data_IF_578703357809
#
_entry.id   IF_578703357809
#
_cell.length_a   1.000
_cell.length_b   1.000
_cell.length_c   1.000
_cell.angle_alpha   90.00
_cell.angle_beta   90.00
_cell.angle_gamma   90.00
#
_symmetry.space_group_name_H-M   'P 1'
#
loop_
_entity.id
_entity.type
_entity.pdbx_description
1 polymer ?
#
# COMPACT_ATOMS: atom_id res chain seq x y z
N UNK A 1 -4.64 8.17 20.63
CA UNK A 1 -4.10 7.73 19.56
C UNK A 1 -3.75 8.71 18.86
N UNK A 2 -2.31 8.25 18.16
CA UNK A 2 -1.69 8.90 17.59
C UNK A 2 -2.38 8.88 16.21
N UNK A 3 -2.68 10.56 15.65
CA UNK A 3 -3.57 10.59 14.71
C UNK A 3 -2.74 9.63 13.31
N UNK A 4 -3.75 8.58 12.28
CA UNK A 4 -2.98 8.27 11.58
C UNK A 4 -3.81 8.73 10.32
N UNK A 5 -3.02 9.74 9.28
CA UNK A 5 -4.23 10.60 8.52
C UNK A 5 -4.26 8.95 7.35
N UNK A 6 -3.93 7.88 6.55
CA UNK A 6 -3.98 6.85 6.13
C UNK A 6 -4.83 6.91 6.42
N UNK A 7 -4.90 5.84 7.67
CA UNK A 7 -5.99 5.04 8.09
C UNK A 7 -7.52 5.75 8.36
N UNK A 8 -7.15 7.15 8.75
CA UNK A 8 -8.73 7.13 8.64
C UNK A 8 -9.39 8.10 7.33
N UNK A 9 -8.64 8.18 6.10
CA UNK A 9 -8.99 8.66 4.81
C UNK A 9 -9.59 6.77 4.51
N UNK A 10 -8.71 6.40 4.99
CA UNK A 10 -8.97 5.14 3.95
C UNK A 10 -10.65 4.44 5.08
N UNK A 11 -10.94 4.86 6.08
CA UNK A 11 -12.13 4.56 7.06
C UNK A 11 -13.12 5.50 6.29
N UNK A 12 -12.98 6.74 5.60
CA UNK A 12 -13.76 7.45 5.16
C UNK A 12 -14.45 7.18 3.72
N UNK A 13 -13.54 6.48 2.71
CA UNK A 13 -13.92 5.85 1.79
C UNK A 13 -14.72 4.54 2.02
N UNK A 14 -14.09 3.78 2.91
CA UNK A 14 -14.87 2.70 2.87
C UNK A 14 -16.23 2.26 3.49
N UNK A 15 -16.28 3.77 4.63
CA UNK A 15 -17.77 4.16 4.69
C UNK A 15 -18.99 4.15 4.06
N UNK A 16 -18.15 4.85 2.81
CA UNK A 16 -19.02 5.15 1.70
C UNK A 16 -19.18 3.86 0.81
N UNK A 17 -17.95 3.37 0.34
CA UNK A 17 -18.33 1.84 -0.37
C UNK A 17 -18.94 0.83 0.90
N UNK A 18 -19.02 0.88 1.85
CA UNK A 18 -20.50 0.04 2.60
C UNK A 18 -21.71 0.74 2.44
N UNK A 19 -21.53 2.30 2.19
CA UNK A 19 -23.11 2.68 1.96
C UNK A 19 -23.94 1.78 0.70
N UNK A 20 -23.10 1.40 -0.46
CA UNK A 20 -23.12 1.36 -1.93
C UNK A 20 -23.34 -0.35 -1.80
N UNK A 21 -24.52 -1.05 -2.49
CA UNK A 21 -24.34 -2.49 -2.09
C UNK A 21 -23.56 -3.15 -3.08
N UNK A 22 -23.38 -2.74 -4.64
CA UNK A 22 -22.32 -3.19 -4.86
C UNK A 22 -20.99 -3.03 -4.75
N UNK A 23 -20.41 -2.02 -3.72
CA UNK A 23 -19.22 -1.85 -3.45
C UNK A 23 -18.60 -2.45 -2.32
N UNK A 24 -19.61 -2.66 -1.35
CA UNK A 24 -19.90 -3.17 -0.41
C UNK A 24 -19.84 -4.93 -0.60
N UNK A 25 -20.03 -5.55 -1.77
CA UNK A 25 -19.49 -6.56 -1.75
C UNK A 25 -17.98 -7.00 -1.79
N UNK A 26 -17.10 -5.62 -2.34
CA UNK A 26 -15.87 -5.68 -2.39
C UNK A 26 -14.97 -5.69 -1.36
N UNK A 27 -15.83 -5.30 -0.51
CA UNK A 27 -15.23 -5.20 0.77
C UNK A 27 -15.17 -6.61 1.86
N UNK A 28 -16.46 -7.27 1.51
CA UNK A 28 -17.33 -8.38 2.27
C UNK A 28 -15.90 -9.16 1.82
N UNK A 29 -15.82 -9.49 0.06
CA UNK A 29 -14.67 -10.36 -0.55
C UNK A 29 -13.05 -10.70 0.27
N UNK A 30 -12.98 -9.38 0.32
CA UNK A 30 -11.92 -8.72 1.08
C UNK A 30 -11.57 -9.16 2.43
N UNK A 31 -12.64 -9.40 3.21
CA UNK A 31 -12.54 -10.06 4.21
C UNK A 31 -12.42 -11.23 4.61
N UNK A 32 -13.09 -11.78 3.57
CA UNK A 32 -13.18 -13.43 3.24
C UNK A 32 -11.46 -13.88 2.90
N UNK A 33 -11.27 -12.90 1.85
CA UNK A 33 -9.55 -13.56 1.95
C UNK A 33 -8.70 -13.43 2.97
N UNK A 34 -9.05 -12.41 4.15
CA UNK A 34 -8.42 -12.84 5.26
C UNK A 34 -8.32 -13.71 5.96
N UNK A 35 -9.85 -14.15 6.23
CA UNK A 35 -10.12 -15.28 6.82
C UNK A 35 -10.32 -16.89 6.41
N UNK A 36 -9.64 -17.14 4.80
CA UNK A 36 -9.46 -18.29 4.07
C UNK A 36 -8.46 -18.40 4.47
N UNK A 37 -8.06 -19.67 4.97
CA UNK A 37 -6.15 -19.98 5.05
C UNK A 37 -5.85 -20.30 4.20
N UNK A 38 -6.49 -20.02 2.95
CA UNK A 38 -5.55 -20.93 1.75
C UNK A 38 -4.22 -20.76 1.33
N UNK A 39 -3.58 -21.64 1.33
CA UNK A 39 -2.34 -21.46 1.48
C UNK A 39 -1.50 -20.77 0.24
N UNK A 40 -2.01 -20.35 -0.77
CA UNK A 40 -1.71 -19.79 -2.14
C UNK A 40 -2.39 -18.63 -1.73
N UNK A 41 -2.80 -18.75 -1.84
CA UNK A 41 -3.51 -16.64 -1.21
C UNK A 41 -2.65 -16.12 -0.06
N UNK A 42 -2.53 -16.56 1.16
CA UNK A 42 -1.79 -16.52 2.36
C UNK A 42 -0.63 -15.14 1.84
N UNK A 43 0.39 -16.07 1.27
CA UNK A 43 1.69 -14.70 1.09
C UNK A 43 1.20 -13.53 0.47
N UNK A 44 0.31 -13.90 -0.30
CA UNK A 44 -0.34 -12.32 -1.23
C UNK A 44 -0.94 -11.28 -0.57
N UNK A 45 -1.45 -12.25 0.73
CA UNK A 45 -2.30 -11.31 1.48
C UNK A 45 -0.95 -10.72 2.39
N UNK A 46 -0.36 -11.16 2.98
CA UNK A 46 0.35 -10.84 3.61
C UNK A 46 1.88 -9.77 3.22
N UNK A 47 1.91 -10.24 1.75
CA UNK A 47 2.83 -8.64 1.35
C UNK A 47 1.65 -7.50 1.60
N UNK A 48 0.67 -7.76 0.81
CA UNK A 48 -0.57 -6.16 1.18
C UNK A 48 -0.75 -5.68 2.81
N UNK A 49 -0.79 -6.51 3.61
CA UNK A 49 -0.61 -5.82 4.64
C UNK A 49 -0.96 -7.56 5.62
N UNK A 50 -0.64 -7.26 6.89
CA UNK A 50 -0.06 -7.72 8.13
C UNK A 50 -0.79 -6.89 9.38
N UNK A 51 -1.73 -6.27 9.78
CA UNK A 51 -2.15 -5.44 10.59
C UNK A 51 -2.17 -6.26 12.27
N UNK A 52 -1.51 -5.51 13.20
CA UNK A 52 -1.18 -5.76 14.09
C UNK A 52 -2.60 -5.86 14.92
N UNK A 53 -3.50 -5.36 14.83
CA UNK A 53 -5.11 -5.10 15.13
C UNK A 53 -6.12 -5.61 15.03
N UNK A 54 -5.86 -6.69 13.44
CA UNK A 54 -6.55 -7.34 12.92
C UNK A 54 -7.06 -6.11 11.71
N UNK A 55 -7.90 -6.47 10.58
CA UNK A 55 -8.72 -6.25 9.59
C UNK A 55 -9.51 -5.48 9.89
N UNK A 56 -9.37 -4.38 10.02
CA UNK A 56 -10.62 -2.78 10.28
C UNK A 56 -11.11 -2.93 8.62
N UNK A 57 -12.38 -1.74 8.68
CA UNK A 57 -13.04 -1.69 7.29
C UNK A 57 -12.08 -1.02 6.16
N UNK A 58 -11.36 -0.37 6.73
CA UNK A 58 -10.56 0.83 6.08
C UNK A 58 -9.33 -0.22 5.92
N UNK A 59 -8.62 -1.00 6.25
CA UNK A 59 -8.11 -1.90 5.62
C UNK A 59 -8.65 -3.01 4.69
N UNK A 60 -9.89 -3.23 4.76
CA UNK A 60 -10.65 -4.19 3.93
C UNK A 60 -10.74 -3.52 2.63
N UNK A 61 -11.18 -2.38 2.95
CA UNK A 61 -11.04 -1.22 1.25
C UNK A 61 -9.40 -1.32 0.95
N UNK A 62 -8.63 -0.98 1.86
CA UNK A 62 -7.21 -1.17 0.76
C UNK A 62 -6.99 -2.43 0.73
N UNK A 63 -7.33 -3.55 1.08
CA UNK A 63 -7.11 -5.13 0.17
C UNK A 63 -7.79 -5.26 -0.72
N UNK A 64 -8.78 -4.60 -1.22
CA UNK A 64 -9.41 -4.69 -1.86
C UNK A 64 -9.10 -3.81 -3.04
N UNK A 65 -8.42 -2.95 -3.05
CA UNK A 65 -8.27 -1.74 -3.97
C UNK A 65 -6.60 -2.39 -4.69
N UNK A 66 -6.22 -3.08 -3.48
CA UNK A 66 -4.35 -3.95 -3.82
C UNK A 66 -5.19 -5.35 -4.46
N UNK A 67 -5.96 -5.87 -3.91
CA UNK A 67 -6.23 -7.02 -4.80
C UNK A 67 -6.65 -7.10 -6.44
N UNK A 68 -7.71 -5.95 -6.61
CA UNK A 68 -8.14 -5.26 -7.67
C UNK A 68 -7.13 -4.96 -9.06
N UNK A 69 -5.77 -4.46 -8.50
CA UNK A 69 -4.92 -3.85 -8.82
C UNK A 69 -3.84 -4.99 -9.01
N UNK A 70 -3.72 -5.79 -8.55
CA UNK A 70 -2.92 -7.05 -8.97
C UNK A 70 -3.57 -7.99 -9.71
N UNK A 71 -4.89 -8.40 -9.83
CA UNK A 71 -5.95 -9.25 -11.16
C UNK A 71 -6.08 -8.63 -11.98
N UNK A 72 -6.45 -6.82 -11.96
CA UNK A 72 -6.32 -6.04 -13.49
C UNK A 72 -5.05 -5.78 -14.03
N UNK A 73 -3.54 -6.56 -13.68
CA UNK A 73 -2.75 -6.30 -14.25
C UNK A 73 -2.18 -5.06 -14.19
N UNK A 74 -2.62 -4.31 -12.70
CA UNK A 74 -2.18 -2.82 -12.46
C UNK A 74 -1.07 -2.59 -11.44
N UNK A 75 -1.05 -3.94 -11.54
CA UNK A 75 0.19 -4.12 -10.06
C UNK A 75 1.30 -5.31 -10.34
N UNK A 76 2.38 -5.28 -10.55
CA UNK A 76 3.67 -6.08 -10.46
C UNK A 76 4.74 -6.39 -9.26
N UNK A 77 4.66 -7.94 -8.86
CA UNK A 77 5.22 -7.94 -8.03
C UNK A 77 6.59 -8.65 -8.10
N UNK A 78 8.11 -8.30 -7.76
CA UNK A 78 9.39 -8.24 -7.93
C UNK A 78 9.68 -9.11 -6.38
N UNK A 79 9.97 -10.52 -6.92
CA UNK A 79 10.59 -10.81 -5.28
C UNK A 79 12.44 -11.12 -5.33
N UNK A 80 12.68 -11.13 -3.87
CA UNK A 80 14.11 -10.93 -3.28
C UNK A 80 14.26 -12.32 -2.20
N UNK A 81 14.36 -13.08 -2.57
CA UNK A 81 14.81 -14.38 -1.86
C UNK A 81 16.17 -13.91 -0.72
N UNK A 82 15.32 -13.61 0.45
CA UNK A 82 16.89 -13.07 1.57
C UNK A 82 16.90 -14.31 2.54
N UNK A 83 16.60 -15.36 2.36
CA UNK A 83 16.75 -16.66 2.81
C UNK A 83 16.76 -16.81 4.64
N UNK A 84 16.17 -15.26 5.01
CA UNK A 84 15.94 -15.73 6.17
C UNK A 84 14.74 -14.07 6.66
N UNK A 85 14.01 -14.07 7.42
CA UNK A 85 12.41 -14.10 7.90
C UNK A 85 13.22 -12.32 9.10
N UNK A 86 11.87 -11.26 8.72
CA UNK A 86 12.60 -9.90 9.31
C UNK A 86 12.30 -10.19 10.90
N UNK A 87 13.40 -9.24 11.89
CA UNK A 87 13.09 -9.94 13.21
C UNK A 87 12.36 -8.39 13.72
N UNK A 88 11.84 -9.06 15.03
CA UNK A 88 10.96 -7.79 15.49
C UNK A 88 11.99 -6.16 15.35
N UNK A 89 10.72 -4.75 15.52
CA UNK A 89 11.77 -3.60 15.71
C UNK A 89 12.38 -3.44 16.52
N UNK A 90 12.71 -4.14 17.67
CA UNK A 90 14.01 -3.75 18.55
C UNK A 90 15.01 -4.07 17.67
N UNK A 91 15.35 -5.31 16.69
CA UNK A 91 16.02 -5.11 15.92
C UNK A 91 16.53 -5.30 14.79
N UNK A 92 16.26 -3.81 14.28
CA UNK A 92 16.54 -2.92 13.37
C UNK A 92 18.37 -3.21 12.64
N UNK A 93 19.19 -3.20 13.55
CA UNK A 93 20.19 -2.89 13.17
C UNK A 93 20.57 -4.45 12.38
N UNK A 94 19.99 -5.98 13.18
CA UNK A 94 20.17 -6.72 12.31
C UNK A 94 19.56 -7.48 11.02
N UNK A 95 17.75 -6.82 11.04
CA UNK A 95 17.11 -6.65 9.51
C UNK A 95 17.92 -5.80 8.63
N UNK A 96 18.69 -4.72 8.98
CA UNK A 96 19.82 -3.70 8.39
C UNK A 96 20.83 -5.22 7.67
N UNK A 97 21.63 -5.78 8.44
CA UNK A 97 22.38 -6.37 8.37
C UNK A 97 21.90 -7.66 7.36
N UNK A 98 21.06 -8.24 7.66
CA UNK A 98 19.90 -9.36 6.45
C UNK A 98 20.27 -8.77 5.26
N UNK A 99 19.40 -7.45 5.30
CA UNK A 99 19.56 -7.04 3.86
C UNK A 99 20.53 -6.61 3.10
N UNK A 100 21.52 -5.98 3.89
CA UNK A 100 22.88 -5.91 3.30
C UNK A 100 23.75 -7.24 3.04
N UNK A 101 23.51 -8.36 3.43
CA UNK A 101 24.07 -9.65 3.15
C UNK A 101 23.46 -9.92 1.83
N UNK A 102 22.07 -10.12 1.86
CA UNK A 102 21.25 -10.88 0.88
C UNK A 102 20.41 -10.33 -0.46
N UNK A 103 20.61 -8.86 0.30
CA UNK A 103 20.06 -8.51 -1.64
C UNK A 103 21.13 -8.45 -2.64
N UNK A 104 20.68 -8.40 -3.57
CA UNK A 104 21.27 -8.60 -5.12
C UNK A 104 22.85 -7.45 -5.57
N UNK A 105 23.52 -7.41 -5.79
CA UNK A 105 24.85 -6.12 -5.50
C UNK A 105 24.33 -4.72 -6.16
N UNK A 106 23.12 -4.97 -7.17
CA UNK A 106 22.61 -3.43 -7.74
C UNK A 106 21.57 -3.22 -7.22
N UNK A 107 21.15 -3.54 -6.03
CA UNK A 107 20.07 -3.44 -4.74
C UNK A 107 20.63 -3.37 -3.58
N UNK A 108 20.00 -1.92 -3.31
CA UNK A 108 20.44 -1.39 -1.68
C UNK A 108 19.29 -0.60 -0.83
N UNK A 109 19.32 -1.50 0.86
CA UNK A 109 18.59 -1.28 1.56
C UNK A 109 19.07 -0.29 2.76
N UNK A 110 18.43 0.82 3.20
CA UNK A 110 18.37 1.48 4.19
C UNK A 110 17.44 1.76 5.33
N UNK A 111 17.34 0.85 6.50
CA UNK A 111 16.65 0.87 7.52
C UNK A 111 16.68 2.46 8.37
N UNK A 112 15.92 2.80 8.68
CA UNK A 112 15.93 3.90 10.02
C UNK A 112 16.03 2.63 11.26
N UNK A 113 17.12 2.88 11.85
CA UNK A 113 17.29 2.75 12.75
C UNK A 113 16.95 3.56 14.16
N UNK A 114 16.74 4.63 13.70
CA UNK A 114 16.66 5.49 14.68
C UNK A 114 14.82 6.13 14.85
N UNK A 115 13.73 5.26 14.06
CA UNK A 115 13.08 5.25 13.77
C UNK A 115 12.07 6.90 13.98
N UNK A 116 12.69 7.70 13.20
CA UNK A 116 12.58 9.26 13.63
C UNK A 116 11.25 9.80 13.09
N UNK A 117 10.43 9.17 12.81
CA UNK A 117 8.98 9.89 12.92
C UNK A 117 8.56 9.09 11.79
N UNK A 118 9.47 8.66 10.88
CA UNK A 118 9.24 7.91 9.30
C UNK A 118 7.78 7.32 8.71
N UNK A 119 7.34 7.65 7.67
CA UNK A 119 6.18 6.78 7.47
C UNK A 119 6.36 5.69 7.07
N UNK A 120 7.75 5.02 6.97
CA UNK A 120 7.75 3.67 6.77
C UNK A 120 9.55 3.19 7.28
N UNK A 121 9.77 1.95 7.58
CA UNK A 121 10.99 1.52 8.26
C UNK A 121 12.21 1.38 7.14
N UNK A 122 12.41 2.24 6.39
CA UNK A 122 13.14 2.90 4.96
C UNK A 122 13.14 2.88 4.00
N UNK A 123 14.31 2.67 2.90
CA UNK A 123 13.84 3.37 1.64
C UNK A 123 15.06 1.74 0.75
N UNK A 124 14.38 1.17 0.18
CA UNK A 124 14.80 -0.03 -1.16
C UNK A 124 15.36 0.84 -2.14
N UNK A 125 16.62 0.81 -2.53
CA UNK A 125 17.23 1.48 -3.95
C UNK A 125 17.51 0.36 -4.57
N UNK A 126 17.31 0.41 -6.35
CA UNK A 126 17.66 -0.49 -7.36
C UNK A 126 18.27 0.14 -8.67
N UNK A 127 19.61 -0.10 -8.70
CA UNK A 127 19.72 0.77 -10.12
C UNK A 127 19.84 -0.34 -11.46
N UNK A 128 19.39 -1.36 -11.25
CA UNK A 128 19.22 -1.92 -12.73
C UNK A 128 17.65 -2.49 -12.66
N UNK A 129 17.07 -2.66 -13.82
CA UNK A 129 15.74 -2.75 -13.63
C UNK A 129 15.26 -4.10 -13.22
N UNK A 130 14.47 -4.46 -12.57
CA UNK A 130 14.13 -5.88 -11.55
C UNK A 130 13.07 -6.60 -11.92
N UNK A 131 12.80 -7.98 -12.81
CA UNK A 131 12.03 -8.76 -13.14
C UNK A 131 10.56 -9.04 -12.09
N UNK A 132 9.31 -8.92 -12.65
CA UNK A 132 8.31 -8.98 -11.90
C UNK A 132 7.40 -9.59 -12.57
N UNK A 133 6.13 -9.98 -11.65
CA UNK A 133 4.89 -10.33 -12.02
C UNK A 133 3.98 -9.93 -11.76
N UNK A 134 3.33 -10.08 -12.83
CA UNK A 134 1.52 -9.78 -12.35
C UNK A 134 0.34 -10.37 -13.08
N UNK A 135 -1.00 -10.36 -13.06
CA UNK A 135 -1.55 -10.87 -14.01
C UNK A 135 -2.00 -11.08 -15.34
N UNK A 136 -1.25 -9.55 -15.93
CA UNK A 136 -0.75 -9.25 -17.21
C UNK A 136 0.85 -9.90 -17.77
N UNK A 137 1.20 -10.75 -17.46
CA UNK A 137 2.67 -11.23 -17.87
C UNK A 137 3.48 -11.11 -16.88
N UNK A 138 5.29 -10.88 -17.37
CA UNK A 138 6.15 -10.78 -16.47
C UNK A 138 6.76 -9.18 -17.30
N UNK A 139 6.87 -8.46 -16.40
CA UNK A 139 7.76 -7.15 -17.02
C UNK A 139 8.58 -6.71 -15.96
N UNK A 140 9.42 -5.77 -16.23
CA UNK A 140 10.46 -5.42 -15.75
C UNK A 140 10.08 -3.83 -14.63
N UNK A 141 10.04 -3.44 -13.37
CA UNK A 141 10.19 -2.59 -12.80
C UNK A 141 11.03 -1.40 -13.23
N UNK A 142 10.91 -0.41 -13.78
CA UNK A 142 12.51 -0.01 -14.30
C UNK A 142 13.06 0.72 -13.13
N UNK A 143 14.97 0.94 -13.07
CA UNK A 143 15.87 1.38 -11.71
C UNK A 143 14.96 2.46 -10.64
N UNK A 144 14.96 2.83 -9.48
CA UNK A 144 14.20 3.23 -8.81
C UNK A 144 14.54 3.38 -7.28
N UNK A 145 13.83 3.42 -6.55
CA UNK A 145 13.14 3.56 -4.92
C UNK A 145 11.82 3.24 -4.54
N UNK A 146 11.58 2.79 -3.57
CA UNK A 146 10.47 2.31 -3.06
C UNK A 146 11.07 2.74 -1.52
N UNK A 147 9.78 2.99 -0.47
CA UNK A 147 9.71 3.22 0.92
C UNK A 147 9.78 1.29 0.88
N UNK A 148 10.75 1.14 2.00
CA UNK A 148 10.54 -0.25 3.08
C UNK A 148 10.11 -0.22 3.74
N UNK A 149 8.61 -1.29 3.87
CA UNK A 149 8.15 -1.45 5.23
C UNK A 149 8.85 -3.23 5.88
N UNK A 150 8.86 -3.18 6.63
CA UNK A 150 9.47 -4.46 7.73
C UNK A 150 8.14 -5.27 9.06
N UNK A 151 7.80 -6.47 8.59
CA UNK A 151 7.01 -6.66 9.63
C UNK A 151 5.60 -6.70 9.18
N UNK A 152 5.06 -6.32 10.52
CA UNK A 152 3.46 -5.48 10.44
C UNK A 152 3.40 -4.33 9.79
N UNK A 153 2.69 -4.58 8.87
CA UNK A 153 2.36 -2.63 7.78
C UNK A 153 0.85 -3.38 7.71
N UNK A 154 0.02 -1.95 7.51
CA UNK A 154 -1.37 -1.81 7.31
C UNK A 154 -1.45 -1.67 5.89
N UNK A 155 -2.27 -2.49 4.87
CA UNK A 155 -3.08 -2.48 3.45
C UNK A 155 -3.14 -1.02 3.42
N UNK A 156 -3.05 -0.37 4.52
CA UNK A 156 -3.71 1.36 3.82
C UNK A 156 -2.23 1.90 3.66
N UNK A 157 -1.33 1.62 4.47
CA UNK A 157 0.27 2.22 4.35
C UNK A 157 0.68 1.43 3.44
N UNK A 158 0.62 0.13 2.48
CA UNK A 158 0.73 0.00 1.28
C UNK A 158 0.21 0.49 0.28
N UNK A 159 -1.42 1.09 0.01
CA UNK A 159 -1.35 2.07 -0.87
C UNK A 159 -1.31 2.99 -1.07
N UNK A 160 -0.85 3.78 0.61
CA UNK A 160 -0.21 5.45 0.65
C UNK A 160 0.99 5.63 -0.36
N UNK A 161 2.18 4.27 -0.44
CA UNK A 161 2.88 4.10 -0.69
C UNK A 161 3.06 4.04 -2.33
N UNK A 162 2.19 3.13 -2.83
CA UNK A 162 2.22 2.71 -4.16
C UNK A 162 1.28 3.93 -4.69
N UNK A 163 0.58 5.09 -4.52
CA UNK A 163 -0.05 5.98 -4.73
C UNK A 163 0.86 7.07 -4.40
N UNK A 164 1.94 7.55 -3.92
CA UNK A 164 2.66 8.40 -3.49
C UNK A 164 3.91 8.18 -4.70
N UNK A 165 4.42 6.95 -4.58
CA UNK A 165 5.85 6.70 -4.89
C UNK A 165 5.39 5.91 -6.14
N UNK A 166 4.73 5.14 -6.68
CA UNK A 166 4.61 4.51 -7.34
C UNK A 166 4.91 2.70 -6.94
N UNK A 167 5.46 2.60 -6.34
CA UNK A 167 6.58 1.71 -5.55
C UNK A 167 6.38 1.37 -3.48
N UNK A 168 6.34 0.41 -3.77
CA UNK A 168 6.78 -0.17 -2.18
C UNK A 168 7.46 -1.71 -1.75
N UNK A 169 8.77 -1.71 -0.81
CA UNK A 169 9.28 -2.46 -0.41
C UNK A 169 8.07 -3.48 0.58
N UNK A 170 8.26 -4.73 0.79
CA UNK A 170 7.53 -5.23 1.92
C UNK A 170 8.38 -6.38 1.98
N UNK A 171 8.54 -6.39 3.50
CA UNK A 171 9.47 -8.05 3.96
C UNK A 171 8.24 -8.06 5.26
N UNK A 172 7.79 -9.34 5.09
CA UNK A 172 6.54 -9.38 5.85
C UNK A 172 6.99 -10.01 7.11
N UNK A 173 6.35 -10.55 7.98
CA UNK A 173 6.93 -11.33 9.40
C UNK A 173 6.44 -13.01 8.73
N UNK A 174 7.70 -13.74 8.90
CA UNK A 174 7.36 -15.23 8.95
C UNK A 174 8.02 -15.63 7.52
N UNK A 175 8.03 -14.04 6.61
CA UNK A 175 8.79 -14.78 4.82
C UNK A 175 9.99 -14.86 4.73
N UNK A 176 10.50 -15.48 4.18
CA UNK A 176 12.34 -15.24 3.66
C UNK A 176 12.49 -14.43 2.43
N UNK A 177 11.39 -14.04 2.03
CA UNK A 177 11.34 -13.23 0.56
C UNK A 177 11.09 -11.48 0.95
N UNK A 178 11.77 -10.49 0.14
CA UNK A 178 11.43 -9.88 0.24
C UNK A 178 10.79 -9.30 -0.65
N UNK A 179 9.51 -8.09 -0.96
CA UNK A 179 8.67 -7.95 -2.44
C UNK A 179 8.97 -6.49 -2.75
N UNK A 180 8.96 -6.13 -3.81
CA UNK A 180 9.11 -4.79 -4.59
C UNK A 180 7.55 -4.73 -5.48
N UNK A 181 6.88 -4.11 -5.01
CA UNK A 181 5.41 -4.08 -5.34
C UNK A 181 5.23 -2.72 -6.14
N UNK A 182 4.86 -3.03 -7.48
CA UNK A 182 5.10 -1.78 -8.32
C UNK A 182 4.08 -1.88 -9.24
N UNK A 183 3.38 -0.04 -9.45
CA UNK A 183 2.39 0.04 -10.21
C UNK A 183 2.95 0.14 -11.49
N UNK A 184 2.11 -0.08 -12.36
CA UNK A 184 2.04 -0.20 -14.21
C UNK A 184 2.45 1.26 -14.73
N UNK A 185 1.40 1.97 -14.14
CA UNK A 185 1.26 2.98 -14.63
C UNK A 185 0.84 4.13 -13.06
N UNK A 186 1.68 4.89 -12.52
CA UNK A 186 1.55 6.43 -10.89
C UNK A 186 0.47 7.07 -11.70
N UNK A 187 0.89 7.55 -13.12
CA UNK A 187 -0.14 8.05 -14.02
C UNK A 187 -1.52 8.06 -13.95
N UNK A 188 -2.29 6.97 -13.76
CA UNK A 188 -3.84 6.44 -13.90
C UNK A 188 -4.50 7.67 -12.90
N UNK A 189 -3.76 6.84 -11.38
CA UNK A 189 -4.87 6.98 -10.08
C UNK A 189 -4.32 8.86 -10.00
N UNK A 190 -2.88 9.56 -10.61
CA UNK A 190 -2.31 10.71 -9.83
C UNK A 190 -3.68 11.46 -11.08
N UNK A 191 -3.67 11.64 -12.45
CA UNK A 191 -4.72 12.04 -13.28
C UNK A 191 -6.27 11.90 -12.50
N UNK A 192 -6.61 11.10 -12.06
CA UNK A 192 -8.17 10.67 -11.65
C UNK A 192 -7.97 11.64 -10.20
N UNK A 193 -6.68 11.62 -8.93
CA UNK A 193 -7.06 12.47 -8.53
C UNK A 193 -6.88 14.00 -8.66
N UNK A 194 -6.41 14.27 -9.88
CA UNK A 194 -5.83 16.16 -10.07
C UNK A 194 -6.92 16.24 -11.21
N UNK A 195 -7.98 15.48 -11.08
CA UNK A 195 -9.16 16.02 -12.30
C UNK A 195 -8.72 16.17 -13.67
N UNK A 196 -7.70 15.40 -14.00
CA UNK A 196 -7.00 15.70 -15.79
C UNK A 196 -8.21 14.88 -16.40
N UNK A 197 -8.40 13.62 -15.48
CA UNK A 197 -8.68 12.21 -16.19
C UNK A 197 -10.16 12.14 -15.34
N UNK A 198 -11.59 11.10 -16.03
CA UNK A 198 -12.59 10.34 -15.20
C UNK A 198 -12.18 9.15 -15.85
N UNK A 199 -12.54 8.20 -14.61
CA UNK A 199 -12.40 6.83 -14.78
C UNK A 199 -14.51 6.41 -14.14
N UNK A 200 -14.42 5.29 -14.73
CA UNK A 200 -15.28 4.45 -14.49
C UNK A 200 -14.99 3.55 -13.36
N UNK A 201 -13.67 3.26 -13.05
CA UNK A 201 -13.35 2.15 -12.48
C UNK A 201 -13.33 2.77 -11.03
N UNK A 202 -14.09 2.06 -10.24
CA UNK A 202 -14.43 2.12 -8.93
C UNK A 202 -13.35 2.19 -7.51
N UNK A 203 -12.66 1.37 -7.90
CA UNK A 203 -11.39 1.01 -7.39
C UNK A 203 -10.06 2.60 -7.83
N UNK A 204 -10.22 2.51 -8.84
CA UNK A 204 -9.29 4.24 -9.06
C UNK A 204 -10.18 4.99 -8.74
N UNK A 205 -11.30 5.59 -8.73
CA UNK A 205 -12.00 6.42 -8.25
C UNK A 205 -11.52 6.68 -6.61
N UNK A 206 -11.57 5.74 -5.89
CA UNK A 206 -11.67 5.26 -4.69
C UNK A 206 -10.14 5.43 -4.24
N UNK A 207 -8.98 4.75 -5.05
CA UNK A 207 -7.89 4.85 -4.77
C UNK A 207 -7.15 6.24 -4.87
N UNK A 208 -8.06 7.15 -5.42
CA UNK A 208 -7.87 8.80 -5.74
C UNK A 208 -8.22 9.47 -4.57
N UNK A 209 -9.62 8.90 -4.37
CA UNK A 209 -10.45 9.89 -3.29
C UNK A 209 -9.50 9.72 -1.90
N UNK A 210 -9.12 8.58 -2.10
CA UNK A 210 -8.17 8.03 -0.40
C UNK A 210 -7.11 8.49 -0.75
N UNK A 211 -6.37 9.18 -1.54
CA UNK A 211 -5.33 10.26 -1.43
C UNK A 211 -5.62 11.39 -1.65
N UNK A 212 -6.90 12.40 -1.98
CA UNK A 212 -7.19 13.57 -2.00
C UNK A 212 -7.18 13.59 -0.38
N UNK A 213 -8.24 12.50 0.53
CA UNK A 213 -8.69 13.05 1.98
C UNK A 213 -7.10 12.54 2.87
N UNK A 214 -5.87 11.76 2.75
CA UNK A 214 -4.67 12.14 3.16
C UNK A 214 -3.92 13.33 2.77
N UNK A 215 -3.89 14.01 1.53
CA UNK A 215 -3.73 15.04 1.64
C UNK A 215 -4.51 16.07 2.40
N UNK A 216 -5.53 16.19 1.90
CA UNK A 216 -5.99 17.00 3.22
C UNK A 216 -5.96 16.47 4.23
N UNK A 217 -6.14 15.77 5.30
CA UNK A 217 -5.58 15.42 6.42
C UNK A 217 -4.17 15.84 6.76
N UNK A 218 -3.30 16.27 6.32
CA UNK A 218 -1.87 16.29 6.11
C UNK A 218 -2.08 18.34 6.28
N UNK A 219 -2.76 19.01 5.39
CA UNK A 219 -2.48 20.12 4.79
C UNK A 219 -3.65 20.97 5.98
N UNK A 220 -4.54 20.46 6.83
CA UNK A 220 -5.79 21.29 6.86
C UNK A 220 -5.56 21.08 8.46
N UNK A 221 -4.75 20.90 9.03
CA UNK A 221 -4.17 20.87 10.42
C UNK A 221 -3.80 22.49 11.21
N UNK A 222 -4.17 23.05 11.03
CA UNK A 222 -4.42 24.57 12.00
C UNK A 222 -5.23 24.23 12.76
N UNK A 223 -5.71 24.43 14.25
CA UNK A 223 -6.18 23.99 15.04
C UNK A 223 -7.40 24.47 15.37
N UNK A 224 -8.15 23.31 15.74
CA UNK A 224 -9.86 23.42 15.09
C UNK A 224 -10.15 23.55 14.08
N UNK A 225 -10.29 22.61 12.96
CA UNK A 225 -11.87 22.41 12.22
C UNK A 225 -12.22 21.20 11.80
N UNK A 226 -12.62 20.27 12.63
CA UNK A 226 -12.60 18.66 12.34
C UNK A 226 -14.42 18.91 11.33
N UNK A 227 -14.41 18.45 10.57
CA UNK A 227 -15.41 17.49 9.80
C UNK A 227 -16.79 17.65 10.28
N UNK A 228 -17.63 18.88 9.89
CA UNK A 228 -18.96 18.45 9.53
C UNK A 228 -19.03 19.18 8.54
N UNK A 229 -19.32 18.73 7.54
CA UNK A 229 -19.78 19.65 6.03
C UNK A 229 -18.68 19.38 4.88
N UNK A 230 -18.40 18.24 4.03
CA UNK A 230 -18.49 18.68 2.96
C UNK A 230 -19.44 18.96 2.24
N UNK A 231 -19.84 20.06 1.62
CA UNK A 231 -20.73 20.55 0.75
C UNK A 231 -21.27 19.28 -0.40
N UNK A 232 -21.77 18.39 -0.50
CA UNK A 232 -23.08 17.41 -1.35
C UNK A 232 -23.05 18.76 -2.53
N UNK A 233 -22.48 18.56 -3.40
CA UNK A 233 -22.74 19.40 -5.01
C UNK A 233 -22.52 20.65 -4.99
N UNK A 234 -21.53 21.24 -6.31
CA UNK A 234 -21.87 22.01 -7.01
C UNK A 234 -22.08 21.95 -8.43
N UNK A 235 -23.11 22.63 -9.17
CA UNK A 235 -24.02 22.91 -10.11
C UNK A 235 -23.05 23.17 -11.70
N UNK A 236 -23.54 21.79 -12.56
CA UNK A 236 -22.96 22.21 -13.58
C UNK A 236 -23.78 22.95 -14.15
N UNK A 237 -22.67 24.24 -14.55
CA UNK A 237 -23.48 25.18 -15.58
C UNK A 237 -21.92 24.80 -17.50
#
# INVERSE_FOLDING_TARGET
MSYNPHRQAALAVADRWMADPELREHIAYAYQLTRDQDPDCAPVIDIFGQPHRGWDVGQLFALACLDHLLVSGRLYVAEHPLGTAPKRDKHREANQAALATYLDPDSRAAVDLMQRGAECDGLLTWKTPIPASGASGVIEIPPGSAPLEIGATDATTTCLHLCRRGAVARWPYGHKTLWTIGLRDRGEIQSVRTGIADTDDDFIGGLAEFMNNVWWGWHNRGPATLMRGLPVGAPST
#
